data_IF_925193330192
#
_entry.id   IF_925193330192
#
_cell.length_a   1.000
_cell.length_b   1.000
_cell.length_c   1.000
_cell.angle_alpha   90.00
_cell.angle_beta   90.00
_cell.angle_gamma   90.00
#
_symmetry.space_group_name_H-M   'P 1'
#
loop_
_entity.id
_entity.type
_entity.pdbx_description
1 polymer ?
#
# COMPACT_ATOMS: atom_id res chain seq x y z
N UNK A 1 -19.20 -22.02 -49.70
CA UNK A 1 -19.27 -22.51 -48.27
C UNK A 1 -17.81 -21.86 -47.65
N UNK A 2 -17.39 -20.68 -47.28
CA UNK A 2 -16.35 -20.04 -46.67
C UNK A 2 -16.97 -20.34 -45.35
N UNK A 3 -15.90 -21.17 -44.28
CA UNK A 3 -16.25 -20.82 -42.91
C UNK A 3 -14.53 -19.81 -42.76
N UNK A 4 -15.22 -18.73 -41.79
CA UNK A 4 -14.79 -17.36 -41.25
C UNK A 4 -14.33 -18.54 -40.05
N UNK A 5 -12.82 -18.29 -39.71
CA UNK A 5 -12.07 -18.88 -38.44
C UNK A 5 -12.29 -17.54 -38.07
N UNK A 6 -12.92 -17.11 -36.62
CA UNK A 6 -12.47 -16.59 -35.85
C UNK A 6 -11.56 -17.12 -35.09
N UNK A 7 -10.28 -16.66 -35.46
CA UNK A 7 -9.29 -16.45 -34.40
C UNK A 7 -9.13 -15.11 -33.58
N UNK A 8 -9.73 -15.81 -32.11
CA UNK A 8 -10.17 -14.89 -30.89
C UNK A 8 -8.47 -15.06 -30.34
N UNK A 9 -7.65 -14.29 -30.89
CA UNK A 9 -6.56 -13.61 -30.69
C UNK A 9 -6.96 -12.56 -29.45
N UNK A 10 -7.10 -13.61 -27.87
CA UNK A 10 -7.48 -12.81 -26.72
C UNK A 10 -5.76 -12.38 -26.05
N UNK A 11 -5.73 -10.78 -27.13
CA UNK A 11 -4.51 -10.26 -26.29
C UNK A 11 -4.68 -9.75 -24.83
N UNK A 12 -3.57 -10.88 -23.83
CA UNK A 12 -4.10 -10.62 -22.34
C UNK A 12 -2.95 -9.30 -21.96
N UNK A 13 -3.61 -8.50 -21.56
CA UNK A 13 -3.13 -7.38 -21.64
C UNK A 13 -1.56 -7.92 -20.19
N UNK A 14 -0.49 -7.15 -20.77
CA UNK A 14 0.51 -7.47 -19.90
C UNK A 14 1.79 -6.37 -19.75
N UNK A 15 2.20 -6.40 -18.67
CA UNK A 15 3.72 -5.74 -18.16
C UNK A 15 4.51 -6.63 -18.21
N UNK A 16 6.14 -5.39 -18.76
CA UNK A 16 7.20 -5.83 -18.82
C UNK A 16 7.86 -5.16 -17.47
N UNK A 17 8.69 -6.07 -16.75
CA UNK A 17 9.60 -5.68 -15.46
C UNK A 17 10.20 -6.36 -15.49
N UNK A 18 11.96 -5.86 -15.51
CA UNK A 18 13.10 -6.76 -15.57
C UNK A 18 12.94 -7.55 -15.93
N UNK A 19 12.72 -7.14 -17.19
CA UNK A 19 12.51 -8.34 -18.58
C UNK A 19 11.74 -9.98 -18.49
N UNK A 20 11.03 -9.82 -17.48
CA UNK A 20 9.75 -10.38 -17.18
C UNK A 20 8.75 -9.87 -17.64
N UNK A 21 7.02 -10.89 -18.48
CA UNK A 21 6.33 -10.62 -18.53
C UNK A 21 5.14 -11.06 -17.49
N UNK A 22 4.24 -9.99 -16.75
CA UNK A 22 3.25 -10.26 -15.94
C UNK A 22 1.64 -10.22 -16.52
N UNK A 23 1.38 -11.14 -16.77
CA UNK A 23 -0.21 -11.08 -17.31
C UNK A 23 -1.09 -10.33 -16.40
N UNK A 24 -2.30 -9.60 -16.69
CA UNK A 24 -2.81 -8.70 -15.98
C UNK A 24 -4.35 -10.40 -15.72
N UNK A 25 -4.73 -10.88 -14.87
CA UNK A 25 -5.82 -11.50 -14.29
C UNK A 25 -6.91 -11.34 -14.15
N UNK A 26 -7.06 -10.27 -13.06
CA UNK A 26 -8.01 -9.38 -12.37
C UNK A 26 -7.71 -8.51 -11.84
N UNK A 27 -8.43 -7.34 -11.79
CA UNK A 27 -8.50 -6.17 -10.75
C UNK A 27 -8.98 -6.43 -9.48
N UNK A 28 -8.08 -6.17 -8.60
CA UNK A 28 -7.69 -7.02 -6.92
C UNK A 28 -8.31 -5.23 -5.75
N UNK A 29 -8.19 -4.60 -6.18
CA UNK A 29 -8.24 -3.26 -5.33
C UNK A 29 -7.97 -1.82 -6.16
N UNK A 30 -8.65 -1.13 -5.95
CA UNK A 30 -8.65 0.55 -6.59
C UNK A 30 -9.00 1.51 -4.99
N UNK A 31 -8.07 2.32 -6.06
CA UNK A 31 -8.06 3.65 -4.55
C UNK A 31 -8.08 5.06 -5.49
N UNK A 32 -7.90 6.14 -5.12
CA UNK A 32 -7.87 7.38 -5.55
C UNK A 32 -6.96 7.83 -7.09
N UNK A 33 -5.96 7.15 -6.95
CA UNK A 33 -4.98 7.47 -7.76
C UNK A 33 -3.94 6.07 -8.06
N UNK A 34 -4.28 4.89 -7.63
CA UNK A 34 -3.71 3.63 -7.87
C UNK A 34 -4.91 2.88 -7.97
N UNK A 35 -4.55 1.57 -9.02
CA UNK A 35 -4.87 0.36 -9.03
C UNK A 35 -4.46 -1.08 -8.56
N UNK A 36 -5.25 -2.00 -8.34
CA UNK A 36 -4.12 -3.46 -7.96
C UNK A 36 -4.73 -4.10 -8.68
N UNK A 37 -3.28 -4.71 -9.41
CA UNK A 37 -4.35 -6.00 -10.38
C UNK A 37 -3.16 -7.27 -9.96
N UNK A 38 -4.34 -8.38 -9.94
CA UNK A 38 -3.81 -9.70 -9.57
C UNK A 38 -2.97 -10.01 -11.15
N UNK A 39 -1.65 -10.59 -11.35
CA UNK A 39 -0.72 -10.69 -12.78
C UNK A 39 -0.52 -11.99 -12.31
N UNK A 40 -0.33 -12.61 -13.29
CA UNK A 40 1.06 -14.17 -13.43
C UNK A 40 2.01 -13.97 -14.20
N UNK A 41 3.19 -14.08 -13.85
CA UNK A 41 4.57 -14.64 -14.46
C UNK A 41 4.39 -15.78 -15.83
N UNK A 42 4.87 -14.85 -16.87
CA UNK A 42 4.46 -15.87 -17.99
C UNK A 42 5.53 -17.29 -17.89
N UNK A 43 6.73 -17.06 -16.93
CA UNK A 43 7.28 -18.71 -16.71
C UNK A 43 7.03 -20.07 -15.80
N UNK A 44 6.46 -19.02 -14.82
CA UNK A 44 5.92 -19.97 -13.47
C UNK A 44 4.70 -20.09 -13.11
N UNK A 45 3.75 -18.90 -13.60
CA UNK A 45 2.59 -18.90 -13.74
C UNK A 45 1.93 -18.78 -12.18
N UNK A 46 2.74 -18.15 -11.31
CA UNK A 46 2.90 -17.69 -10.22
C UNK A 46 2.15 -16.05 -10.20
N UNK A 47 1.32 -15.99 -9.13
CA UNK A 47 0.26 -15.04 -8.73
C UNK A 47 1.17 -13.45 -8.09
N UNK A 48 1.23 -12.63 -8.05
CA UNK A 48 1.29 -11.28 -7.78
C UNK A 48 0.67 -10.31 -8.10
N UNK A 49 0.33 -9.70 -6.96
CA UNK A 49 0.33 -8.17 -6.93
C UNK A 49 0.57 -7.10 -7.67
N UNK A 50 0.10 -6.44 -8.90
CA UNK A 50 0.67 -5.33 -9.42
C UNK A 50 0.25 -3.82 -8.83
N UNK A 51 0.73 -2.95 -8.22
CA UNK A 51 0.26 -1.87 -7.93
C UNK A 51 0.41 -1.19 -9.18
N UNK A 52 -0.49 -0.55 -9.72
CA UNK A 52 0.05 1.10 -10.33
C UNK A 52 -0.58 2.21 -10.40
N UNK A 53 0.15 3.12 -9.98
CA UNK A 53 0.22 4.57 -9.27
C UNK A 53 -0.18 5.50 -10.85
N UNK A 54 -1.01 5.83 -11.05
CA UNK A 54 -1.08 6.90 -12.49
C UNK A 54 -0.61 8.33 -11.68
N UNK A 55 -0.07 9.20 -11.82
CA UNK A 55 0.92 10.47 -11.95
C UNK A 55 0.56 11.35 -12.85
N UNK A 56 -0.04 12.13 -12.16
CA UNK A 56 -0.58 13.35 -13.60
C UNK A 56 0.35 14.59 -13.36
N UNK A 57 1.27 14.75 -12.10
CA UNK A 57 2.22 15.18 -11.71
C UNK A 57 3.27 15.10 -11.70
N UNK A 58 4.47 15.79 -11.36
CA UNK A 58 5.69 15.64 -10.61
C UNK A 58 5.26 15.08 -9.30
N UNK A 59 4.52 15.76 -8.68
CA UNK A 59 4.66 15.60 -7.15
C UNK A 59 3.95 14.47 -7.23
N UNK A 60 3.03 14.05 -7.66
CA UNK A 60 2.68 12.15 -7.68
C UNK A 60 3.66 11.10 -8.12
N UNK A 61 4.81 11.65 -8.90
CA UNK A 61 5.52 10.53 -9.53
C UNK A 61 6.76 10.63 -7.78
N UNK A 62 7.02 12.08 -7.20
CA UNK A 62 8.11 12.06 -6.39
C UNK A 62 7.50 11.10 -4.73
N UNK A 63 6.13 10.95 -5.00
CA UNK A 63 5.20 10.38 -4.19
C UNK A 63 5.54 8.86 -3.98
N UNK A 64 5.02 8.65 -5.26
CA UNK A 64 5.41 7.07 -5.78
C UNK A 64 6.71 6.77 -5.40
N UNK A 65 7.74 7.25 -6.01
CA UNK A 65 9.35 7.52 -5.25
C UNK A 65 9.57 7.25 -4.32
N UNK A 66 8.98 8.15 -3.26
CA UNK A 66 9.46 8.06 -1.90
C UNK A 66 8.67 6.90 -1.24
N UNK A 67 7.29 6.32 -1.62
CA UNK A 67 6.50 4.53 -1.54
C UNK A 67 7.90 3.79 -1.60
N UNK A 68 8.83 3.74 -2.80
CA UNK A 68 9.57 3.04 -3.31
C UNK A 68 10.64 2.70 -2.70
N UNK A 69 10.87 4.11 -2.44
CA UNK A 69 12.46 4.35 -1.20
C UNK A 69 12.23 3.73 0.28
N UNK A 70 10.94 3.53 0.80
CA UNK A 70 10.32 3.47 1.76
C UNK A 70 10.86 1.41 1.66
N UNK A 71 10.11 1.26 0.72
CA UNK A 71 10.05 -0.61 0.83
C UNK A 71 11.81 -0.69 0.33
N UNK A 72 12.77 -0.12 0.09
CA UNK A 72 13.80 0.02 -0.16
C UNK A 72 14.62 -0.59 1.32
N UNK A 73 14.48 0.10 1.63
CA UNK A 73 15.00 0.55 2.95
C UNK A 73 14.45 -0.86 4.21
N UNK A 74 12.84 -1.24 4.18
CA UNK A 74 12.65 -2.17 4.88
C UNK A 74 13.13 -3.65 4.63
N UNK A 75 13.36 -4.34 5.12
CA UNK A 75 13.51 -5.71 5.24
C UNK A 75 13.06 -6.34 6.85
N UNK A 76 11.58 -6.76 6.70
CA UNK A 76 11.35 -7.25 7.62
C UNK A 76 10.15 -8.29 6.91
N UNK A 77 9.90 -9.46 7.83
CA UNK A 77 9.13 -10.73 7.43
C UNK A 77 7.30 -10.43 7.27
N UNK A 78 6.91 -9.17 8.52
CA UNK A 78 5.89 -8.17 8.49
C UNK A 78 5.81 -6.98 7.91
N UNK A 79 6.46 -6.81 6.92
CA UNK A 79 6.04 -5.31 6.26
C UNK A 79 6.89 -6.11 4.91
N UNK A 80 5.64 -5.76 3.90
CA UNK A 80 5.33 -6.27 2.33
C UNK A 80 6.83 -5.71 1.73
N UNK A 81 7.20 -6.27 0.86
CA UNK A 81 8.81 -6.36 0.35
C UNK A 81 8.26 -5.64 -1.16
N UNK A 82 8.88 -4.54 -1.95
CA UNK A 82 8.50 -4.89 -2.77
C UNK A 82 9.79 -5.44 -3.58
N UNK A 83 9.22 -6.60 -5.04
CA UNK A 83 9.94 -7.74 -5.36
C UNK A 83 10.65 -6.61 -6.64
N UNK A 84 9.63 -5.85 -7.52
CA UNK A 84 10.58 -4.85 -8.64
C UNK A 84 9.24 -3.47 -8.76
N UNK A 85 10.21 -2.70 -9.19
CA UNK A 85 9.69 -1.95 -9.60
C UNK A 85 9.72 -0.74 -11.13
N UNK A 86 8.92 -0.25 -11.76
CA UNK A 86 9.27 0.24 -12.88
C UNK A 86 8.23 1.32 -13.49
N UNK A 87 8.97 2.64 -13.83
CA UNK A 87 8.26 3.69 -14.38
C UNK A 87 8.28 3.59 -15.95
N UNK A 88 7.27 3.66 -16.36
CA UNK A 88 6.10 3.68 -17.73
C UNK A 88 6.08 5.36 -18.03
N UNK A 89 6.80 5.79 -19.20
CA UNK A 89 6.51 7.00 -19.61
C UNK A 89 7.06 8.31 -18.61
N UNK A 90 7.18 9.62 -18.72
CA UNK A 90 7.37 10.76 -17.96
C UNK A 90 5.78 11.91 -17.88
N UNK A 91 5.54 12.12 -16.82
CA UNK A 91 4.48 13.45 -16.25
C UNK A 91 4.70 14.41 -16.78
N UNK A 92 4.41 15.07 -17.15
CA UNK A 92 4.08 16.55 -17.69
C UNK A 92 2.93 17.08 -18.41
N UNK A 93 2.75 17.68 -16.85
CA UNK A 93 1.67 18.82 -16.52
C UNK A 93 0.97 19.77 -18.04
N UNK A 94 1.81 20.14 -18.54
CA UNK A 94 1.89 21.19 -19.90
C UNK A 94 1.48 20.60 -20.90
N UNK A 95 1.85 19.48 -20.83
CA UNK A 95 1.14 18.56 -22.11
C UNK A 95 0.07 17.07 -22.15
N UNK A 96 -0.21 17.82 -20.61
CA UNK A 96 -1.13 16.95 -20.17
C UNK A 96 -0.68 15.17 -20.18
N UNK A 97 0.34 15.04 -20.18
CA UNK A 97 0.92 13.45 -20.22
C UNK A 97 1.10 13.13 -18.71
N UNK A 98 0.65 11.54 -18.57
CA UNK A 98 0.73 11.23 -17.19
C UNK A 98 1.68 9.70 -17.37
N UNK A 99 2.73 9.77 -16.38
CA UNK A 99 3.58 8.47 -16.00
C UNK A 99 2.83 7.31 -15.45
N UNK A 100 3.28 5.74 -15.20
CA UNK A 100 2.80 4.90 -14.67
C UNK A 100 3.74 4.47 -14.07
N UNK A 101 3.68 4.59 -12.44
CA UNK A 101 4.92 3.52 -11.37
C UNK A 101 4.00 2.46 -11.27
N UNK A 102 4.64 1.53 -11.71
CA UNK A 102 4.88 -0.26 -11.00
C UNK A 102 4.76 -0.69 -9.78
N UNK A 103 4.55 -1.00 -8.95
CA UNK A 103 5.22 -2.03 -8.10
C UNK A 103 5.15 -3.41 -8.19
N UNK A 104 5.57 -4.39 -8.59
CA UNK A 104 5.56 -5.75 -8.07
C UNK A 104 5.23 -6.30 -6.32
N UNK A 105 4.43 -6.82 -5.75
CA UNK A 105 4.29 -7.33 -4.97
C UNK A 105 3.75 -8.86 -4.47
N UNK A 106 4.12 -9.41 -3.64
CA UNK A 106 3.96 -10.55 -3.34
C UNK A 106 2.24 -10.59 -3.14
N UNK A 107 1.87 -11.64 -3.49
CA UNK A 107 -0.08 -11.74 -3.79
C UNK A 107 0.02 -12.50 -2.43
N UNK A 108 -0.94 -12.23 -1.75
CA UNK A 108 -1.59 -12.62 -0.07
C UNK A 108 -2.76 -13.38 -0.78
N UNK A 109 -2.80 -14.72 -0.89
CA UNK A 109 -4.51 -15.48 -1.09
C UNK A 109 -5.66 -15.23 -0.31
N UNK A 110 -5.07 -15.03 1.44
CA UNK A 110 -6.08 -15.00 2.15
C UNK A 110 -6.87 -13.57 3.09
N UNK A 111 -6.46 -12.93 1.70
CA UNK A 111 -7.08 -11.43 2.00
C UNK A 111 -6.63 -10.50 3.05
N UNK A 112 -7.10 -9.29 3.73
CA UNK A 112 -6.78 -8.46 4.60
C UNK A 112 -7.43 -8.94 5.94
N UNK A 113 -6.46 -8.74 7.05
CA UNK A 113 -7.35 -9.11 8.63
C UNK A 113 -8.71 -8.67 8.55
N UNK A 114 -8.94 -7.00 7.72
CA UNK A 114 -10.48 -6.51 7.73
C UNK A 114 -11.60 -7.53 7.44
N UNK A 115 -11.26 -8.40 5.99
CA UNK A 115 -11.90 -9.31 5.65
C UNK A 115 -12.43 -10.68 6.71
N UNK A 116 -11.09 -10.74 7.54
CA UNK A 116 -10.87 -12.09 8.23
C UNK A 116 -11.77 -11.47 9.52
N UNK A 117 -11.67 -10.93 9.98
CA UNK A 117 -13.04 -10.01 11.21
C UNK A 117 -14.26 -10.18 10.50
N UNK A 118 -14.44 -8.91 9.68
CA UNK A 118 -15.74 -9.29 9.55
C UNK A 118 -16.39 -10.61 8.69
N UNK A 119 -15.81 -11.59 7.97
CA UNK A 119 -16.46 -13.06 7.89
C UNK A 119 -16.64 -13.71 9.35
N UNK A 120 -15.64 -13.37 10.72
CA UNK A 120 -15.42 -13.94 11.52
C UNK A 120 -17.13 -13.20 12.48
N UNK A 121 -16.73 -11.73 12.51
CA UNK A 121 -18.47 -11.31 13.33
C UNK A 121 -19.74 -12.04 12.59
N UNK A 122 -19.71 -11.98 11.46
CA UNK A 122 -20.64 -12.32 10.82
C UNK A 122 -21.62 -13.80 11.01
N UNK A 123 -20.07 -14.48 11.62
CA UNK A 123 -20.22 -15.95 12.51
C UNK A 123 -20.93 -15.76 13.51
N UNK A 124 -20.36 -14.53 14.54
CA UNK A 124 -20.35 -14.67 15.64
C UNK A 124 -19.37 -15.62 16.56
N UNK A 125 -18.12 -15.86 15.44
CA UNK A 125 -17.03 -16.65 16.17
C UNK A 125 -15.73 -15.40 16.75
N UNK A 126 -15.42 -15.13 17.80
CA UNK A 126 -14.70 -13.83 17.87
C UNK A 126 -13.13 -15.12 17.48
N UNK A 127 -11.87 -13.88 17.42
CA UNK A 127 -10.67 -14.82 16.95
C UNK A 127 -10.37 -15.17 18.44
N UNK A 128 -9.35 -16.06 18.73
CA UNK A 128 -8.51 -16.61 19.65
C UNK A 128 -8.25 -15.76 20.41
N UNK A 129 -7.80 -15.61 21.86
CA UNK A 129 -7.09 -14.59 22.09
C UNK A 129 -5.33 -14.99 21.42
N UNK A 130 -4.87 -16.01 21.75
CA UNK A 130 -3.74 -16.12 21.10
C UNK A 130 -3.17 -15.80 19.77
N UNK A 131 -4.38 -15.84 18.90
CA UNK A 131 -4.48 -15.28 17.95
C UNK A 131 -3.94 -14.13 17.62
N UNK A 132 -4.82 -13.34 18.27
CA UNK A 132 -4.50 -11.97 18.33
C UNK A 132 -3.55 -11.66 19.15
N UNK A 133 -3.00 -11.97 20.34
CA UNK A 133 -1.41 -11.41 20.41
C UNK A 133 -0.38 -11.69 19.67
N UNK A 134 -0.74 -13.15 19.25
CA UNK A 134 0.16 -13.32 18.10
C UNK A 134 0.00 -12.57 16.87
N UNK A 135 -0.89 -11.72 15.96
CA UNK A 135 -1.20 -11.14 15.55
C UNK A 135 -0.63 -9.61 15.61
N UNK A 136 -1.21 -8.91 16.90
CA UNK A 136 -0.65 -7.50 17.45
C UNK A 136 1.14 -7.87 17.53
N UNK A 137 1.59 -8.69 17.81
CA UNK A 137 2.74 -8.59 18.24
C UNK A 137 3.86 -8.38 16.68
N UNK A 138 3.29 -9.03 15.70
CA UNK A 138 3.68 -8.99 14.48
C UNK A 138 3.51 -7.39 13.46
N UNK A 139 2.49 -7.18 13.75
CA UNK A 139 2.53 -5.88 13.54
C UNK A 139 3.08 -5.08 14.50
N UNK A 140 3.01 -5.33 15.80
CA UNK A 140 4.48 -4.14 16.32
C UNK A 140 5.63 -3.91 16.01
N UNK A 141 6.15 -5.48 15.73
CA UNK A 141 7.16 -5.81 15.43
C UNK A 141 7.61 -5.18 13.41
N UNK A 142 6.68 -4.98 12.66
CA UNK A 142 6.27 -4.86 11.45
C UNK A 142 7.20 -3.37 11.37
N UNK A 143 6.44 -2.41 12.45
CA UNK A 143 6.00 -1.31 13.00
C UNK A 143 7.28 -0.06 13.23
N UNK A 144 7.49 -1.28 14.25
CA UNK A 144 9.25 -0.73 14.76
C UNK A 144 10.43 -1.25 13.47
N UNK A 145 9.86 -1.87 12.95
CA UNK A 145 10.58 -1.72 11.25
C UNK A 145 10.89 -0.42 10.81
N UNK A 146 9.63 0.09 10.27
CA UNK A 146 9.35 1.23 9.61
C UNK A 146 9.66 2.22 10.39
N UNK A 147 9.50 2.25 11.97
CA UNK A 147 10.39 3.12 12.91
C UNK A 147 11.58 3.13 12.64
N UNK A 148 12.21 2.33 12.66
CA UNK A 148 13.75 2.35 12.11
C UNK A 148 14.69 2.57 11.61
N UNK A 149 13.53 3.13 10.50
CA UNK A 149 14.02 3.75 9.02
C UNK A 149 14.00 5.52 9.06
N UNK A 150 13.00 5.77 10.53
CA UNK A 150 12.57 7.15 9.95
C UNK A 150 11.34 7.62 10.01
N UNK A 151 10.00 6.22 9.18
CA UNK A 151 9.21 6.72 8.83
C UNK A 151 7.97 6.50 9.31
N UNK A 152 6.75 6.72 9.58
CA UNK A 152 5.50 6.24 10.03
C UNK A 152 4.89 5.73 8.91
N UNK A 153 4.33 4.52 9.49
CA UNK A 153 2.78 4.52 8.44
C UNK A 153 1.57 5.44 8.01
N UNK A 154 1.29 5.88 9.23
CA UNK A 154 0.15 7.16 8.96
C UNK A 154 -1.64 6.45 8.38
N UNK A 155 -1.40 5.34 7.58
CA UNK A 155 -2.71 4.77 7.67
C UNK A 155 -2.78 3.11 7.95
N UNK A 156 -2.07 3.07 9.26
CA UNK A 156 -2.19 1.74 9.51
C UNK A 156 -3.81 1.09 10.15
N UNK A 157 -4.81 0.52 9.49
CA UNK A 157 -6.01 -0.21 9.82
C UNK A 157 -6.07 -1.82 9.47
N UNK A 158 -6.99 -2.62 9.72
CA UNK A 158 -6.86 -3.88 9.50
C UNK A 158 -6.89 -4.45 8.04
N UNK A 159 -7.47 -2.95 7.33
CA UNK A 159 -7.15 -3.15 5.58
C UNK A 159 -6.30 -3.09 5.25
N UNK A 160 -5.01 -2.94 5.98
CA UNK A 160 -3.58 -2.65 5.56
C UNK A 160 -2.53 -3.68 6.63
N UNK A 161 -3.58 -4.70 6.76
CA UNK A 161 -2.60 -6.10 7.28
C UNK A 161 -3.26 -7.46 6.05
N UNK A 162 -2.42 -7.91 5.53
CA UNK A 162 -2.37 -8.77 4.97
C UNK A 162 -2.25 -10.37 5.58
N UNK A 163 -2.84 -11.76 5.37
CA UNK A 163 -2.60 -12.75 6.08
C UNK A 163 -1.64 -13.59 4.93
N UNK A 164 -0.88 -14.12 5.70
CA UNK A 164 -0.07 -15.27 5.07
C UNK A 164 -0.15 -16.35 5.80
N UNK A 165 0.47 -17.52 5.20
CA UNK A 165 0.40 -18.97 5.68
C UNK A 165 0.92 -18.68 7.20
N UNK A 166 0.83 -19.55 7.99
CA UNK A 166 1.13 -19.96 9.29
C UNK A 166 0.92 -18.91 10.46
N UNK A 167 0.00 -18.59 10.18
CA UNK A 167 -0.78 -16.96 10.97
C UNK A 167 0.22 -15.95 11.23
N UNK A 168 0.61 -15.84 9.57
CA UNK A 168 1.27 -14.55 9.41
C UNK A 168 0.85 -13.48 9.42
N UNK A 169 1.08 -11.99 9.49
CA UNK A 169 0.65 -11.06 9.08
C UNK A 169 1.10 -10.54 8.62
N UNK A 170 1.35 -9.45 7.59
CA UNK A 170 1.94 -8.49 6.85
C UNK A 170 1.16 -7.01 6.64
N UNK A 171 2.36 -5.77 7.21
CA UNK A 171 1.89 -4.59 6.89
C UNK A 171 1.81 -4.07 5.45
N UNK A 172 1.06 -4.14 4.59
CA UNK A 172 1.12 -3.43 3.10
C UNK A 172 0.84 -1.96 3.36
N UNK A 173 0.80 -1.38 1.88
CA UNK A 173 0.59 0.07 1.68
C UNK A 173 1.63 1.18 2.40
N UNK A 174 2.53 1.36 2.33
CA UNK A 174 3.50 2.78 2.59
C UNK A 174 3.25 3.98 1.42
N UNK A 175 2.00 4.12 0.64
CA UNK A 175 1.46 4.96 -0.10
C UNK A 175 1.54 6.14 0.84
N UNK A 176 1.07 6.15 1.89
CA UNK A 176 0.31 7.06 2.96
C UNK A 176 1.91 7.86 4.05
N UNK A 177 2.88 6.77 3.98
CA UNK A 177 4.20 7.14 4.90
C UNK A 177 4.79 8.56 4.79
N UNK A 178 4.89 8.75 5.62
CA UNK A 178 6.01 9.57 5.12
C UNK A 178 6.94 10.04 6.92
N UNK A 179 8.08 10.86 7.22
CA UNK A 179 9.12 11.28 8.17
C UNK A 179 8.08 11.20 9.26
N UNK A 180 8.47 9.99 10.21
CA UNK A 180 8.48 9.75 11.71
C UNK A 180 7.87 11.10 12.21
N UNK A 181 9.07 11.94 12.15
CA UNK A 181 9.11 12.81 13.20
C UNK A 181 9.50 14.11 12.39
N UNK A 182 7.99 15.35 12.58
CA UNK A 182 8.09 16.90 12.16
C UNK A 182 8.01 17.61 13.07
N UNK A 183 8.73 18.47 12.74
CA UNK A 183 8.65 19.89 13.89
C UNK A 183 7.82 21.23 13.64
N UNK A 184 6.85 21.37 13.63
CA UNK A 184 5.59 22.32 13.31
C UNK A 184 6.03 23.43 13.60
N UNK A 185 6.77 24.72 13.09
CA UNK A 185 7.26 25.76 13.53
C UNK A 185 6.27 27.05 13.08
N UNK A 186 5.18 26.79 12.16
CA UNK A 186 4.51 27.62 11.46
C UNK A 186 3.19 26.89 11.30
N UNK A 187 2.06 28.02 11.08
CA UNK A 187 0.81 27.83 11.00
C UNK A 187 0.29 27.25 9.52
N UNK A 188 1.00 27.42 8.71
CA UNK A 188 1.04 27.06 6.93
C UNK A 188 1.86 25.50 7.12
N UNK A 189 2.88 25.11 8.19
CA UNK A 189 3.19 23.82 7.99
C UNK A 189 2.15 23.09 8.90
N UNK A 190 1.60 23.67 9.72
CA UNK A 190 0.29 23.07 10.66
C UNK A 190 -0.67 22.91 9.37
N UNK A 191 -1.55 23.72 8.83
CA UNK A 191 -2.48 23.60 8.09
C UNK A 191 -2.10 22.64 6.94
N UNK A 192 -0.79 22.12 6.40
CA UNK A 192 -0.26 21.51 4.92
C UNK A 192 -0.40 19.82 5.69
N UNK A 193 0.45 19.71 7.24
CA UNK A 193 0.00 17.99 7.76
C UNK A 193 -1.35 18.18 7.98
N UNK A 194 -2.35 18.77 8.40
CA UNK A 194 -3.93 18.48 8.76
C UNK A 194 -4.35 18.41 7.34
N UNK A 195 -4.48 18.65 6.05
CA UNK A 195 -4.83 18.86 4.69
C UNK A 195 -4.10 17.72 4.29
N UNK A 196 -2.92 17.15 4.13
CA UNK A 196 -2.00 15.96 3.89
C UNK A 196 -3.12 14.54 4.74
N UNK A 197 -3.03 14.24 5.89
CA UNK A 197 -3.52 13.86 6.65
C UNK A 197 -5.17 13.85 6.78
N UNK A 198 -5.72 14.55 6.32
CA UNK A 198 -7.17 14.44 5.55
C UNK A 198 -7.06 13.83 4.28
N UNK A 199 -6.56 13.57 3.43
CA UNK A 199 -6.34 12.80 2.07
C UNK A 199 -5.90 11.38 2.30
N UNK A 200 -4.39 11.47 3.00
CA UNK A 200 -3.98 9.70 2.95
C UNK A 200 -4.55 8.79 4.37
N UNK A 201 -4.78 9.67 5.53
CA UNK A 201 -5.14 8.86 6.58
C UNK A 201 -6.42 8.50 6.56
N UNK A 202 -6.85 7.04 7.16
CA UNK A 202 -8.15 6.92 6.99
C UNK A 202 -8.57 7.62 8.09
N UNK A 203 -9.86 8.13 8.07
CA UNK A 203 -10.46 8.84 9.12
C UNK A 203 -10.72 8.32 10.41
N UNK A 204 -11.31 6.88 10.41
CA UNK A 204 -11.72 6.77 11.34
C UNK A 204 -10.27 5.95 12.54
N UNK A 205 -9.17 5.23 11.93
CA UNK A 205 -7.45 5.38 12.64
C UNK A 205 -7.10 6.22 12.85
N UNK A 206 -7.33 7.66 11.94
CA UNK A 206 -6.33 8.65 12.27
C UNK A 206 -6.00 9.48 13.53
N UNK A 207 -4.62 9.47 13.71
CA UNK A 207 -4.64 10.02 15.71
C UNK A 207 -4.89 11.42 15.68
N UNK A 208 -5.60 11.77 16.86
CA UNK A 208 -6.01 13.20 17.43
C UNK A 208 -5.42 14.42 16.95
N UNK A 209 -4.24 14.29 17.09
CA UNK A 209 -3.11 15.10 16.53
C UNK A 209 -2.84 15.54 15.17
N UNK A 210 -3.51 14.76 14.64
CA UNK A 210 -3.57 15.26 13.43
C UNK A 210 -4.96 15.70 12.73
N UNK A 211 -6.10 15.79 13.66
CA UNK A 211 -7.72 16.47 13.27
C UNK A 211 -7.34 17.98 13.20
N UNK A 212 -6.09 18.39 14.55
CA UNK A 212 -6.35 19.54 14.87
C UNK A 212 -4.44 19.96 14.87
N UNK A 213 -3.49 19.88 13.79
CA UNK A 213 -2.91 20.24 14.52
C UNK A 213 -2.15 21.35 14.92
N UNK A 214 -1.27 21.56 16.27
CA UNK A 214 -1.05 22.76 16.65
C UNK A 214 0.06 23.45 16.35
N UNK A 215 0.30 24.50 16.78
CA UNK A 215 1.42 25.25 16.49
C UNK A 215 2.35 26.10 17.82
N UNK A 216 2.86 25.96 18.42
CA UNK A 216 4.37 24.90 17.59
C UNK A 216 4.16 23.74 18.14
N UNK A 217 4.30 22.35 17.74
CA UNK A 217 4.34 21.07 18.13
C UNK A 217 5.49 20.21 17.25
N UNK A 218 5.51 18.97 17.95
CA UNK A 218 5.97 17.84 17.40
C UNK A 218 5.38 16.80 17.27
N UNK A 219 5.00 16.20 15.93
CA UNK A 219 4.55 15.08 15.40
C UNK A 219 5.58 14.12 15.17
N UNK A 220 5.11 12.70 15.73
CA UNK A 220 6.06 11.86 15.36
C UNK A 220 5.59 10.15 15.42
N UNK A 221 6.14 9.21 15.13
CA UNK A 221 6.22 8.19 14.78
C UNK A 221 5.09 7.55 15.83
N UNK A 222 4.63 8.14 17.21
CA UNK A 222 3.29 7.71 18.14
C UNK A 222 1.81 7.59 17.59
N UNK A 223 1.63 8.53 15.81
CA UNK A 223 0.52 8.74 15.15
C UNK A 223 0.27 6.68 14.54
N UNK A 224 1.08 6.25 14.60
CA UNK A 224 0.76 4.58 14.35
C UNK A 224 0.53 3.88 15.37
N UNK A 225 0.62 4.38 16.99
CA UNK A 225 0.31 3.74 17.75
C UNK A 225 -1.15 3.80 18.42
N UNK A 226 -1.49 5.46 18.06
CA UNK A 226 -2.82 5.70 18.09
C UNK A 226 -4.16 4.49 17.85
N UNK A 227 -3.81 3.51 16.36
CA UNK A 227 -4.36 3.05 16.09
C UNK A 227 -5.31 1.67 16.67
N UNK A 228 -6.74 2.14 16.97
CA UNK A 228 -7.17 0.45 17.53
C UNK A 228 -7.24 -0.29 17.01
N UNK A 229 -6.05 -1.67 17.88
CA UNK A 229 -6.33 -2.95 17.71
C UNK A 229 -7.33 -3.58 18.71
#
# INVERSE_FOLDING_TARGET
MLRRIFSVICSKDYYDIDGKRYYVRELIGQGGFSTVDLVSESTSDRLYALKKIRCHSIEDEQAAEQEIRYHKQINHPSVIECLAFRTVGSADISNNHTSLVLLLLPFYKFGSLQTLLEKRQARREPLPDKLILSYFQQICEGLAAIHLIGAAHRDLKPGNILLAPNDRVVIMDLGSAAPARLEITSYNAAQRLQDDAGERCSMTYRAPELFNVQNPTTIDERTDIWVPF
#
